data_IF_770590966851
#
_entry.id   IF_770590966851
#
_cell.length_a   1.000
_cell.length_b   1.000
_cell.length_c   1.000
_cell.angle_alpha   90.00
_cell.angle_beta   90.00
_cell.angle_gamma   90.00
#
_symmetry.space_group_name_H-M   'P 1'
#
loop_
_entity.id
_entity.type
_entity.pdbx_description
1 polymer ?
#
# COMPACT_ATOMS: atom_id res chain seq x y z
N UNK A 1 11.96 35.66 22.75
CA UNK A 1 10.42 35.84 22.50
C UNK A 1 10.31 36.24 20.52
N UNK A 2 11.52 36.87 20.58
CA UNK A 2 11.53 37.20 18.72
C UNK A 2 12.45 36.13 17.67
N UNK A 3 12.84 35.25 18.49
CA UNK A 3 14.00 34.15 17.70
C UNK A 3 12.34 32.84 17.88
N UNK A 4 11.33 32.72 18.14
CA UNK A 4 10.17 32.13 18.18
C UNK A 4 9.13 32.22 17.05
N UNK A 5 9.37 34.06 16.90
CA UNK A 5 8.57 34.29 15.84
C UNK A 5 9.48 34.24 14.00
N UNK A 6 10.49 33.39 13.63
CA UNK A 6 11.37 33.44 13.47
C UNK A 6 11.27 32.36 12.27
N UNK A 7 10.10 31.63 12.75
CA UNK A 7 9.92 30.14 11.98
C UNK A 7 8.61 30.53 10.56
N UNK A 8 9.74 30.04 9.95
CA UNK A 8 8.41 30.23 8.22
C UNK A 8 7.41 30.04 8.28
N UNK A 9 6.36 30.96 8.00
CA UNK A 9 4.90 30.45 7.95
C UNK A 9 4.29 29.15 7.62
N UNK A 10 5.03 28.97 6.97
CA UNK A 10 4.61 27.15 6.18
C UNK A 10 5.02 25.86 7.64
N UNK A 11 5.89 26.50 8.04
CA UNK A 11 6.12 25.89 8.64
C UNK A 11 5.29 25.43 10.39
N UNK A 12 4.61 26.43 10.59
CA UNK A 12 3.60 27.01 11.33
C UNK A 12 2.41 26.34 11.00
N UNK A 13 1.85 26.76 9.79
CA UNK A 13 0.56 25.95 9.07
C UNK A 13 0.54 24.63 8.78
N UNK A 14 2.14 24.21 8.45
CA UNK A 14 2.33 22.38 8.58
C UNK A 14 2.01 22.56 10.41
N UNK A 15 2.35 22.74 11.06
CA UNK A 15 2.41 22.03 12.28
C UNK A 15 0.93 21.67 13.10
N UNK A 16 0.26 23.55 12.91
CA UNK A 16 -1.37 23.38 12.83
C UNK A 16 -2.33 22.22 12.35
N UNK A 17 -1.58 22.01 11.04
CA UNK A 17 -2.22 20.93 9.76
C UNK A 17 -1.97 19.48 10.52
N UNK A 18 -1.03 18.98 10.89
CA UNK A 18 -0.37 17.90 12.24
C UNK A 18 -1.46 17.89 12.96
N UNK A 19 -1.47 18.51 13.65
CA UNK A 19 -2.35 18.89 15.28
C UNK A 19 -3.64 18.57 14.91
N UNK A 20 -4.27 19.13 13.94
CA UNK A 20 -6.05 19.03 13.94
C UNK A 20 -5.64 18.00 13.06
N UNK A 21 -5.02 17.23 12.39
CA UNK A 21 -4.75 16.02 11.60
C UNK A 21 -5.08 14.58 12.97
N UNK A 22 -4.27 14.86 13.72
CA UNK A 22 -3.32 14.10 14.78
C UNK A 22 -4.92 13.77 15.71
N UNK A 23 -5.45 14.62 16.31
CA UNK A 23 -6.36 15.18 17.14
C UNK A 23 -7.48 14.67 16.51
N UNK A 24 -8.56 14.82 15.44
CA UNK A 24 -9.50 14.52 14.97
C UNK A 24 -9.44 13.21 14.74
N UNK A 25 -8.16 12.36 14.39
CA UNK A 25 -7.66 11.29 13.86
C UNK A 25 -7.21 9.65 14.86
N UNK A 26 -6.80 10.57 16.10
CA UNK A 26 -6.38 9.53 17.08
C UNK A 26 -7.02 8.31 17.53
N UNK A 27 -8.38 7.95 17.32
CA UNK A 27 -8.96 6.77 17.06
C UNK A 27 -9.55 6.03 15.87
N UNK A 28 -8.65 6.55 15.08
CA UNK A 28 -9.30 5.74 14.10
C UNK A 28 -8.15 4.88 13.59
N UNK A 29 -8.20 3.42 13.42
CA UNK A 29 -7.21 2.04 13.08
C UNK A 29 -7.50 1.20 12.20
N UNK A 30 -6.54 0.40 11.95
CA UNK A 30 -6.87 -0.88 11.41
C UNK A 30 -7.09 -1.57 12.49
N UNK A 31 -8.22 -2.96 12.31
CA UNK A 31 -8.23 -4.04 13.04
C UNK A 31 -7.50 -4.83 13.00
N UNK A 32 -6.47 -6.00 13.71
CA UNK A 32 -5.81 -6.79 13.41
C UNK A 32 -6.48 -8.37 13.26
N UNK A 33 -6.14 -8.76 11.59
CA UNK A 33 -7.16 -9.54 10.99
C UNK A 33 -6.05 -10.93 11.43
N UNK A 34 -5.13 -10.92 12.14
CA UNK A 34 -4.25 -12.19 12.83
C UNK A 34 -2.90 -11.98 11.55
N UNK A 35 -2.39 -10.30 11.05
CA UNK A 35 -1.18 -10.47 10.43
C UNK A 35 -0.33 -9.38 11.20
N UNK A 36 -0.11 -8.60 12.70
CA UNK A 36 0.21 -8.23 13.07
C UNK A 36 1.29 -8.95 13.84
N UNK A 37 1.51 -10.11 14.11
CA UNK A 37 2.23 -11.10 14.99
C UNK A 37 3.42 -11.24 13.74
N UNK A 38 2.91 -11.13 12.62
CA UNK A 38 4.22 -11.53 11.68
C UNK A 38 5.24 -10.51 11.68
N UNK A 39 5.12 -9.26 11.98
CA UNK A 39 5.76 -7.98 12.19
C UNK A 39 6.14 -7.69 13.41
N UNK A 40 5.76 -8.31 14.67
CA UNK A 40 5.95 -7.87 16.06
C UNK A 40 6.90 -8.57 17.16
N UNK A 41 6.70 -10.42 16.81
CA UNK A 41 7.07 -11.42 17.37
C UNK A 41 8.22 -11.32 17.92
N UNK A 42 9.38 -10.17 17.58
CA UNK A 42 10.41 -10.57 18.34
C UNK A 42 10.75 -9.49 19.81
N UNK A 43 9.79 -8.68 19.94
CA UNK A 43 9.94 -7.41 21.03
C UNK A 43 8.57 -7.37 21.48
N UNK A 44 7.21 -8.36 21.28
CA UNK A 44 5.82 -7.87 21.30
C UNK A 44 5.29 -8.66 21.75
N UNK A 45 4.53 -9.22 22.89
CA UNK A 45 3.66 -9.80 22.66
C UNK A 45 2.43 -10.07 21.76
N UNK A 46 1.70 -11.09 21.63
CA UNK A 46 0.38 -11.64 20.59
C UNK A 46 -0.87 -10.34 20.61
N UNK A 47 -1.14 -9.59 19.72
CA UNK A 47 -2.13 -8.95 19.91
C UNK A 47 -3.19 -9.76 19.56
N UNK A 48 -4.12 -10.02 20.20
CA UNK A 48 -5.75 -10.55 20.07
C UNK A 48 -6.52 -9.92 18.66
N UNK A 49 -6.55 -10.75 17.70
CA UNK A 49 -6.77 -11.20 16.53
C UNK A 49 -8.38 -10.90 16.70
N UNK A 50 -9.09 -10.01 15.74
CA UNK A 50 -10.69 -9.29 15.66
C UNK A 50 -11.33 -8.95 16.46
N UNK A 51 -10.44 -8.42 17.32
CA UNK A 51 -11.01 -7.55 18.87
C UNK A 51 -11.12 -6.37 18.34
N UNK A 52 -12.17 -5.60 18.76
CA UNK A 52 -12.87 -4.39 18.28
C UNK A 52 -12.11 -3.19 19.13
N UNK A 53 -12.17 -3.56 20.85
CA UNK A 53 -11.62 -2.50 21.54
C UNK A 53 -10.60 -2.61 22.23
N UNK A 54 -9.31 -2.34 20.83
CA UNK A 54 -7.98 -1.91 21.14
C UNK A 54 -7.40 -1.01 22.29
N UNK A 55 -6.32 -1.15 22.85
CA UNK A 55 -6.19 -0.37 23.87
C UNK A 55 -5.06 0.92 22.72
N UNK A 56 -4.43 0.28 21.96
CA UNK A 56 -3.64 0.76 20.98
C UNK A 56 -2.33 1.21 21.88
N UNK A 57 -1.80 0.48 23.28
CA UNK A 57 -0.80 0.64 23.83
C UNK A 57 -0.56 -0.97 24.27
N UNK A 58 0.39 -1.53 23.82
CA UNK A 58 1.25 -2.57 23.78
C UNK A 58 2.07 -2.87 24.40
N UNK A 59 2.58 -3.37 25.90
CA UNK A 59 3.92 -3.93 26.57
C UNK A 59 4.70 -4.92 25.67
N UNK A 60 6.01 -3.98 25.64
CA UNK A 60 7.08 -4.34 25.18
C UNK A 60 7.99 -5.89 25.93
N UNK A 61 8.47 -6.61 25.82
CA UNK A 61 9.57 -7.85 26.06
C UNK A 61 10.61 -6.78 26.67
N UNK A 62 10.89 -7.37 28.16
CA UNK A 62 11.97 -6.90 28.93
C UNK A 62 13.06 -7.14 28.05
N UNK A 63 13.51 -7.99 27.27
CA UNK A 63 14.31 -8.51 26.29
C UNK A 63 14.08 -8.51 25.00
N UNK A 64 14.60 -8.15 24.30
CA UNK A 64 14.23 -8.43 22.07
C UNK A 64 14.82 -9.85 22.07
N UNK A 65 14.17 -10.62 21.53
CA UNK A 65 14.85 -12.06 21.20
C UNK A 65 16.04 -11.81 19.64
N UNK A 66 16.01 -10.30 19.24
CA UNK A 66 16.70 -10.20 17.71
C UNK A 66 16.03 -10.47 16.90
N UNK A 67 16.83 -9.81 15.37
CA UNK A 67 16.02 -9.48 14.33
C UNK A 67 15.81 -11.03 13.64
N UNK A 68 16.32 -11.95 14.09
CA UNK A 68 16.78 -13.41 13.40
C UNK A 68 15.63 -14.03 13.96
N UNK A 69 15.08 -13.95 14.86
CA UNK A 69 14.02 -14.66 15.39
C UNK A 69 12.43 -14.59 14.57
N UNK A 70 12.50 -13.38 13.53
CA UNK A 70 11.50 -13.92 12.71
C UNK A 70 11.13 -14.72 12.00
N UNK A 71 10.03 -15.16 11.47
CA UNK A 71 9.60 -16.28 11.04
C UNK A 71 8.93 -15.85 9.95
N UNK A 72 8.68 -14.09 9.82
CA UNK A 72 8.22 -13.55 8.71
C UNK A 72 9.20 -12.38 8.41
N UNK A 73 10.58 -12.69 7.48
CA UNK A 73 11.48 -11.29 7.57
C UNK A 73 11.09 -10.00 6.12
N UNK A 74 11.01 -8.91 6.64
CA UNK A 74 10.89 -7.99 5.74
C UNK A 74 11.70 -6.85 6.45
N UNK A 75 12.00 -6.00 5.55
CA UNK A 75 12.24 -4.29 5.40
C UNK A 75 11.29 -3.75 6.78
N UNK A 76 10.14 -3.81 6.84
CA UNK A 76 9.03 -3.02 7.36
C UNK A 76 9.46 -3.60 9.04
N UNK A 77 9.03 -5.15 8.79
CA UNK A 77 9.28 -6.01 10.33
C UNK A 77 10.81 -5.29 11.21
N UNK A 78 11.83 -5.36 10.43
CA UNK A 78 13.24 -4.63 10.60
C UNK A 78 12.68 -3.23 11.25
N UNK A 79 12.38 -2.71 10.30
CA UNK A 79 11.55 -0.68 10.51
C UNK A 79 11.17 -0.79 11.94
N UNK A 80 10.26 -1.55 12.29
CA UNK A 80 9.58 -1.75 13.32
C UNK A 80 10.28 -2.39 14.87
N UNK A 81 11.14 -3.15 14.88
CA UNK A 81 11.81 -4.20 15.18
C UNK A 81 12.78 -2.70 16.06
N UNK A 82 13.50 -1.67 15.21
CA UNK A 82 14.01 -0.54 15.58
C UNK A 82 13.55 0.54 16.33
N UNK A 83 12.18 0.92 15.70
CA UNK A 83 11.06 1.80 16.21
C UNK A 83 10.58 1.33 17.80
N UNK A 84 10.55 0.02 18.01
CA UNK A 84 10.29 -0.42 19.07
C UNK A 84 11.62 -0.28 19.87
N UNK A 85 13.05 -0.49 19.57
CA UNK A 85 14.04 -0.63 20.51
C UNK A 85 14.31 1.22 20.99
N UNK A 86 13.85 2.59 19.91
CA UNK A 86 13.58 3.70 20.13
C UNK A 86 12.42 3.79 21.10
N UNK A 87 11.59 3.31 21.35
CA UNK A 87 10.20 3.82 22.68
C UNK A 87 10.93 3.07 23.28
N UNK A 88 11.62 1.71 23.66
CA UNK A 88 12.19 0.95 24.57
C UNK A 88 13.28 1.75 25.42
N UNK A 89 13.64 3.09 24.78
CA UNK A 89 14.65 4.04 25.90
C UNK A 89 13.93 5.06 26.88
N UNK A 90 12.63 4.87 26.68
CA UNK A 90 11.79 5.95 27.45
C UNK A 90 10.67 4.97 27.95
N UNK A 91 10.19 3.89 27.38
CA UNK A 91 8.97 3.45 27.71
C UNK A 91 9.08 2.23 27.64
N UNK A 92 8.33 1.39 28.61
CA UNK A 92 8.26 -0.16 28.44
C UNK A 92 7.26 -0.86 27.39
N UNK A 93 6.45 0.40 26.72
CA UNK A 93 5.26 0.20 26.07
C UNK A 93 5.35 0.69 25.01
N UNK A 94 4.68 0.39 23.97
CA UNK A 94 4.35 0.99 22.36
C UNK A 94 3.25 1.45 22.12
N UNK A 95 2.91 2.81 22.30
CA UNK A 95 1.78 3.33 21.61
C UNK A 95 1.64 4.14 20.52
N UNK A 96 0.97 3.20 19.82
CA UNK A 96 0.80 2.81 18.76
C UNK A 96 0.01 4.39 17.80
N UNK A 97 -0.37 5.47 18.96
CA UNK A 97 -1.00 6.22 19.12
C UNK A 97 0.30 7.37 18.75
N UNK A 98 0.85 7.28 19.45
CA UNK A 98 2.57 8.08 19.52
C UNK A 98 3.19 8.05 18.13
N UNK A 99 3.63 6.89 17.71
CA UNK A 99 3.68 5.99 16.56
C UNK A 99 2.88 6.78 15.24
N UNK A 100 1.55 6.94 15.23
CA UNK A 100 0.92 7.27 14.55
C UNK A 100 1.24 8.77 14.26
N UNK A 101 1.00 9.65 15.33
CA UNK A 101 1.38 10.89 15.34
C UNK A 101 2.69 11.41 14.29
N UNK A 102 3.44 10.49 14.98
CA UNK A 102 4.99 10.62 14.44
C UNK A 102 4.91 10.72 12.31
N UNK A 103 4.29 9.46 12.20
CA UNK A 103 3.97 9.07 11.08
C UNK A 103 3.03 10.06 10.42
N UNK A 104 1.89 10.59 10.79
CA UNK A 104 1.23 11.26 9.98
C UNK A 104 1.70 12.82 9.89
N UNK A 105 2.32 13.57 10.91
CA UNK A 105 3.32 14.30 10.67
C UNK A 105 4.45 14.45 9.34
N UNK A 106 4.85 13.04 9.37
CA UNK A 106 6.11 13.14 8.96
C UNK A 106 5.05 12.62 7.02
N UNK A 107 4.43 12.52 6.39
CA UNK A 107 3.32 12.36 5.61
C UNK A 107 2.97 13.45 5.43
N UNK A 108 2.27 14.04 6.18
CA UNK A 108 2.18 15.68 5.51
C UNK A 108 3.22 16.61 4.86
N UNK A 109 4.18 16.91 5.74
CA UNK A 109 5.83 17.09 5.45
C UNK A 109 6.22 16.44 4.04
N UNK A 110 5.88 14.84 3.53
CA UNK A 110 6.30 14.75 2.46
C UNK A 110 5.48 14.96 1.32
N UNK A 111 4.09 15.14 1.83
CA UNK A 111 3.23 15.76 0.72
C UNK A 111 3.34 17.12 0.39
N UNK A 112 3.68 18.31 1.62
CA UNK A 112 4.08 19.40 0.87
C UNK A 112 5.15 19.69 0.73
N UNK A 113 6.10 18.79 0.31
CA UNK A 113 7.18 19.01 0.14
C UNK A 113 7.37 18.33 -1.83
N UNK A 114 6.64 17.42 -1.82
CA UNK A 114 5.72 16.88 -3.04
C UNK A 114 4.81 18.53 -3.70
N UNK A 115 3.80 18.94 -3.24
CA UNK A 115 3.56 19.88 -3.50
C UNK A 115 4.31 21.06 -3.93
N UNK A 116 5.42 21.67 -3.11
CA UNK A 116 6.41 22.84 -3.24
C UNK A 116 7.21 22.39 -4.62
N UNK A 117 7.58 21.06 -4.61
CA UNK A 117 8.32 20.99 -6.08
C UNK A 117 7.70 20.53 -7.07
N UNK A 118 6.30 20.22 -7.32
CA UNK A 118 5.39 20.29 -8.72
C UNK A 118 5.26 21.65 -8.58
N UNK A 119 4.82 22.85 -7.99
CA UNK A 119 5.12 24.21 -8.12
C UNK A 119 6.46 25.00 -7.81
N UNK A 120 7.57 24.41 -8.03
CA UNK A 120 8.59 24.83 -8.61
C UNK A 120 9.26 25.35 -7.31
N UNK A 121 9.36 24.77 -6.08
CA UNK A 121 9.55 25.89 -4.93
C UNK A 121 8.86 27.22 -4.11
N UNK A 122 7.78 27.77 -5.22
CA UNK A 122 7.33 28.95 -5.40
C UNK A 122 5.70 29.09 -4.91
N UNK A 123 5.51 29.08 -3.67
CA UNK A 123 4.26 29.05 -3.08
C UNK A 123 3.74 29.89 -2.12
N UNK A 124 2.68 30.47 -2.19
CA UNK A 124 2.15 31.26 -1.68
C UNK A 124 0.80 30.98 -0.45
N UNK A 125 0.19 32.31 -0.08
CA UNK A 125 -0.83 31.77 1.14
C UNK A 125 -2.04 31.03 0.16
N UNK A 126 -2.10 31.24 -0.77
CA UNK A 126 -3.24 30.70 -1.61
C UNK A 126 -3.18 28.99 -2.24
N UNK A 127 -1.44 28.77 -2.27
CA UNK A 127 -0.42 27.58 -2.73
C UNK A 127 -1.13 26.56 -1.29
N UNK A 128 -1.35 27.19 0.27
CA UNK A 128 -1.31 26.77 1.50
C UNK A 128 -2.94 26.31 1.72
N UNK A 129 -3.59 27.47 0.73
CA UNK A 129 -5.22 27.02 1.44
C UNK A 129 -5.56 25.66 0.16
N UNK A 130 -5.07 25.77 -1.06
CA UNK A 130 -4.97 24.75 -2.17
C UNK A 130 -4.52 23.10 -1.65
N UNK A 131 -3.28 23.48 -0.73
CA UNK A 131 -2.50 22.18 0.02
C UNK A 131 -3.09 21.45 0.97
N UNK A 132 -3.96 22.68 1.66
CA UNK A 132 -5.23 22.19 2.67
C UNK A 132 -6.17 21.35 2.34
N UNK A 133 -6.78 22.06 1.04
CA UNK A 133 -7.57 20.94 0.38
C UNK A 133 -7.28 19.32 0.00
N UNK A 134 -6.11 19.41 -0.47
CA UNK A 134 -5.73 18.55 -1.19
C UNK A 134 -5.48 16.84 -0.39
N UNK A 135 -4.63 17.85 0.66
CA UNK A 135 -4.08 17.07 1.93
C UNK A 135 -5.01 16.02 2.70
N UNK A 136 -6.62 16.84 3.00
CA UNK A 136 -7.81 16.79 3.66
C UNK A 136 -8.09 15.35 2.50
N UNK A 137 -7.97 15.49 1.40
CA UNK A 137 -8.48 14.34 0.24
C UNK A 137 -7.51 13.35 0.42
N UNK A 138 -6.27 13.31 0.86
CA UNK A 138 -5.14 11.91 1.30
C UNK A 138 -5.36 11.23 2.49
N UNK A 139 -5.98 12.20 3.31
CA UNK A 139 -5.77 11.95 4.62
C UNK A 139 -7.55 11.02 5.24
N UNK A 140 -8.30 10.66 3.98
CA UNK A 140 -9.44 9.73 4.25
C UNK A 140 -9.04 8.37 5.60
N UNK A 141 -9.70 8.20 5.62
CA UNK A 141 -9.84 6.98 7.11
C UNK A 141 -9.30 5.45 6.03
N UNK A 142 -9.16 5.36 4.98
CA UNK A 142 -8.57 4.49 4.33
C UNK A 142 -7.44 4.24 3.81
N UNK A 143 -6.59 5.22 4.41
CA UNK A 143 -5.07 6.38 4.27
C UNK A 143 -4.52 6.42 5.46
N UNK A 144 -5.01 6.80 6.41
CA UNK A 144 -4.60 7.15 8.11
C UNK A 144 -4.98 5.60 9.11
N UNK A 145 -6.08 5.32 8.59
CA UNK A 145 -5.96 4.23 9.67
C UNK A 145 -4.81 3.52 9.77
N UNK A 146 -3.98 2.79 8.77
CA UNK A 146 -2.74 2.37 8.72
C UNK A 146 -1.81 2.78 9.94
N UNK A 147 -1.78 3.88 9.93
CA UNK A 147 -0.80 4.51 10.62
C UNK A 147 -0.51 3.92 11.91
N UNK A 148 -1.51 3.83 13.09
CA UNK A 148 -1.77 2.66 14.06
C UNK A 148 -1.93 1.74 14.26
N UNK A 149 -1.22 1.11 13.04
CA UNK A 149 -1.30 -0.18 13.01
C UNK A 149 0.15 -1.03 12.32
N UNK A 150 0.52 -2.28 12.53
CA UNK A 150 1.77 -3.18 11.90
C UNK A 150 1.44 -3.92 10.38
N UNK A 151 0.72 -2.92 9.56
CA UNK A 151 0.24 -3.71 8.14
C UNK A 151 1.62 -3.40 7.48
N UNK A 152 2.54 -3.98 6.51
CA UNK A 152 3.66 -3.97 5.95
C UNK A 152 3.00 -2.63 4.82
N UNK A 153 1.24 -2.09 4.56
CA UNK A 153 1.07 -1.40 3.23
C UNK A 153 1.56 -0.05 3.95
N UNK A 154 1.83 0.03 5.05
CA UNK A 154 1.91 1.53 5.44
C UNK A 154 3.17 2.50 5.18
N UNK A 155 4.06 0.93 4.50
CA UNK A 155 5.46 1.87 3.72
C UNK A 155 5.32 3.09 2.42
N UNK A 156 4.25 2.41 1.83
CA UNK A 156 3.76 3.21 0.76
C UNK A 156 3.61 4.52 0.77
N UNK A 157 2.74 5.00 2.27
CA UNK A 157 2.16 5.87 2.57
C UNK A 157 2.90 7.25 2.48
N UNK A 158 4.64 6.68 3.00
CA UNK A 158 5.51 7.41 2.95
C UNK A 158 6.47 7.34 1.89
N UNK A 159 6.94 6.16 1.56
CA UNK A 159 7.82 5.96 0.25
C UNK A 159 7.78 6.32 -1.07
N UNK A 160 6.64 5.82 -1.51
CA UNK A 160 5.65 6.30 -2.85
C UNK A 160 5.96 7.82 -3.32
N UNK A 161 5.10 8.65 -2.38
CA UNK A 161 5.72 10.06 -2.81
C UNK A 161 7.01 10.31 -2.63
N UNK A 162 8.05 10.17 -1.82
CA UNK A 162 9.56 10.31 -2.28
C UNK A 162 9.76 9.82 -3.19
N UNK A 163 9.42 8.69 -3.76
CA UNK A 163 10.16 8.15 -5.04
C UNK A 163 9.63 9.16 -6.10
N UNK A 164 7.95 9.51 -6.15
CA UNK A 164 7.13 10.58 -7.45
C UNK A 164 7.98 11.80 -7.02
N UNK A 165 8.58 12.76 -5.82
CA UNK A 165 9.60 13.69 -5.70
C UNK A 165 10.67 13.58 -6.07
N UNK A 166 11.39 12.07 -5.73
CA UNK A 166 12.71 11.98 -6.62
C UNK A 166 12.59 12.03 -8.43
N UNK A 167 11.39 11.75 -8.71
CA UNK A 167 11.07 11.83 -10.15
C UNK A 167 10.78 13.16 -10.81
N UNK A 168 10.61 13.65 -10.12
CA UNK A 168 9.80 15.09 -10.49
C UNK A 168 11.40 15.50 -11.21
N UNK A 169 11.64 16.51 -12.09
CA UNK A 169 12.74 16.99 -12.84
C UNK A 169 13.96 17.10 -13.66
N UNK A 170 13.58 14.99 -13.16
CA UNK A 170 14.60 13.94 -13.60
C UNK A 170 15.98 14.31 -13.15
N UNK A 171 15.87 15.15 -11.86
CA UNK A 171 17.53 14.96 -11.17
C UNK A 171 18.14 13.73 -11.18
N UNK A 172 19.64 13.80 -11.08
CA UNK A 172 20.11 12.50 -10.23
C UNK A 172 21.78 12.51 -9.37
N UNK A 173 21.37 13.75 -8.48
CA UNK A 173 21.55 14.33 -7.14
C UNK A 173 21.60 12.86 -6.57
N UNK A 174 22.98 12.79 -5.73
CA UNK A 174 23.48 11.76 -4.62
C UNK A 174 22.21 11.78 -3.83
N UNK A 175 21.75 12.73 -3.20
CA UNK A 175 20.73 12.76 -2.36
C UNK A 175 19.17 12.12 -2.47
N UNK A 176 18.91 12.44 -4.43
CA UNK A 176 17.37 12.09 -5.05
C UNK A 176 17.77 10.74 -5.25
N UNK A 177 18.86 9.87 -5.54
CA UNK A 177 19.32 9.01 -5.91
C UNK A 177 19.11 8.11 -4.45
N UNK A 178 19.73 8.22 -3.51
CA UNK A 178 19.40 7.99 -2.09
C UNK A 178 18.12 7.30 -2.01
N UNK A 179 17.12 9.27 -1.56
CA UNK A 179 15.97 8.56 -1.25
C UNK A 179 15.25 7.66 -2.10
N UNK A 180 15.14 8.05 -3.53
CA UNK A 180 14.59 6.80 -4.59
C UNK A 180 15.39 5.15 -4.26
N UNK A 181 16.01 5.58 -3.97
CA UNK A 181 16.62 3.72 -4.30
C UNK A 181 16.04 3.29 -2.76
N UNK A 182 16.24 3.88 -1.56
CA UNK A 182 15.80 3.75 0.31
C UNK A 182 14.56 3.48 0.04
N UNK A 183 13.69 4.09 -0.46
CA UNK A 183 12.11 3.97 -0.66
C UNK A 183 11.68 2.95 -1.48
N UNK A 184 12.51 2.94 -3.03
CA UNK A 184 12.17 1.68 -3.78
C UNK A 184 12.27 -0.12 -2.66
N UNK A 185 13.86 0.12 -2.05
CA UNK A 185 14.21 -1.54 -0.99
C UNK A 185 12.89 -1.62 -0.19
N UNK A 186 12.59 -0.21 0.95
CA UNK A 186 11.95 -0.17 1.89
C UNK A 186 10.31 -0.88 0.94
N UNK A 187 10.02 -0.28 -0.10
CA UNK A 187 8.65 -0.97 -0.60
C UNK A 187 8.51 -2.80 -1.08
N UNK A 188 9.61 -2.71 -1.58
CA UNK A 188 9.74 -3.94 -2.37
C UNK A 188 10.28 -5.06 -1.28
N UNK A 189 11.49 -4.92 -0.26
CA UNK A 189 10.96 -5.28 0.79
C UNK A 189 10.29 -5.86 1.92
N UNK A 190 8.93 -5.35 1.74
CA UNK A 190 8.26 -4.80 2.94
C UNK A 190 7.01 -6.29 3.09
N UNK A 191 6.61 -6.51 1.69
CA UNK A 191 5.93 -7.34 0.96
C UNK A 191 6.06 -8.27 -0.01
N UNK A 192 5.75 -9.69 -0.26
CA UNK A 192 5.82 -10.50 -1.21
C UNK A 192 5.30 -9.61 -2.42
N UNK A 193 4.02 -8.81 -2.47
CA UNK A 193 3.06 -8.77 -2.89
C UNK A 193 4.03 -6.93 -3.43
N UNK A 194 4.90 -6.55 -3.49
CA UNK A 194 6.09 -5.51 -3.52
C UNK A 194 7.42 -5.75 -4.45
N UNK A 195 7.76 -7.11 -4.44
CA UNK A 195 8.91 -7.86 -4.73
C UNK A 195 9.39 -7.04 -5.98
N UNK A 196 8.75 -7.31 -6.91
CA UNK A 196 9.05 -6.85 -8.25
C UNK A 196 9.22 -5.14 -8.18
N UNK A 197 8.70 -4.66 -7.64
CA UNK A 197 9.16 -3.13 -7.53
C UNK A 197 10.52 -2.08 -7.95
N UNK A 198 11.46 -3.10 -7.50
CA UNK A 198 12.73 -2.75 -7.49
C UNK A 198 13.47 -2.58 -8.75
N UNK A 199 13.05 -4.04 -9.74
CA UNK A 199 13.23 -5.01 -11.39
C UNK A 199 12.42 -3.52 -12.42
N UNK A 200 11.23 -3.07 -11.86
CA UNK A 200 10.03 -2.58 -12.42
C UNK A 200 11.13 -0.81 -13.16
N UNK A 201 11.54 -0.53 -11.47
CA UNK A 201 12.55 0.69 -11.39
C UNK A 201 13.44 1.14 -12.20
N UNK A 202 14.82 -0.22 -12.98
CA UNK A 202 15.01 -0.27 -13.47
C UNK A 202 15.23 0.35 -14.70
N UNK A 203 13.98 -0.05 -15.58
CA UNK A 203 13.16 0.72 -16.78
C UNK A 203 13.18 2.16 -16.41
N UNK A 204 12.91 2.88 -15.42
CA UNK A 204 12.22 4.00 -15.26
C UNK A 204 13.77 4.59 -14.94
N UNK A 205 14.55 4.38 -14.69
CA UNK A 205 16.27 4.91 -14.12
C UNK A 205 16.75 5.35 -16.23
N UNK A 206 16.39 4.59 -17.07
CA UNK A 206 16.72 5.10 -18.79
C UNK A 206 16.34 6.64 -18.69
N UNK A 207 15.43 7.09 -17.92
CA UNK A 207 14.58 8.21 -18.10
C UNK A 207 15.48 9.08 -17.15
N UNK A 208 16.15 8.91 -16.06
CA UNK A 208 17.36 10.20 -15.10
C UNK A 208 17.90 11.17 -16.48
N UNK A 209 18.01 12.20 -15.86
CA UNK A 209 19.54 12.91 -16.87
C UNK A 209 20.37 12.70 -16.12
N UNK A 210 21.35 12.63 -16.94
CA UNK A 210 22.94 11.58 -16.58
C UNK A 210 22.71 10.71 -15.64
N UNK A 211 21.82 9.82 -16.36
CA UNK A 211 21.88 8.18 -15.71
C UNK A 211 23.35 7.67 -15.32
N UNK A 212 23.34 7.05 -13.71
CA UNK A 212 24.01 6.70 -13.47
C UNK A 212 24.11 5.12 -13.21
N UNK A 213 25.26 4.48 -13.54
CA UNK A 213 25.19 3.05 -13.25
C UNK A 213 25.42 2.43 -11.97
N UNK A 214 25.63 3.58 -11.15
CA UNK A 214 25.54 3.43 -9.53
C UNK A 214 24.15 3.26 -9.12
N UNK A 215 22.62 4.09 -9.76
CA UNK A 215 21.48 3.82 -9.72
C UNK A 215 21.44 2.29 -9.78
N UNK A 216 21.43 2.27 -11.54
CA UNK A 216 20.58 0.74 -11.48
C UNK A 216 21.44 -0.42 -10.62
N UNK A 217 22.73 -0.34 -10.12
CA UNK A 217 23.40 -1.31 -9.40
C UNK A 217 22.92 -1.71 -8.42
N UNK A 218 22.66 -0.09 -7.61
CA UNK A 218 21.43 -0.33 -6.33
C UNK A 218 20.76 -0.75 -6.40
N UNK A 219 19.91 -0.76 -7.59
CA UNK A 219 18.05 -1.48 -7.49
C UNK A 219 18.39 -2.49 -7.80
N UNK A 220 19.60 -3.03 -8.87
CA UNK A 220 19.42 -4.46 -8.90
C UNK A 220 19.75 -5.07 -7.15
N UNK A 221 20.65 -4.36 -6.38
CA UNK A 221 20.93 -5.23 -5.39
C UNK A 221 19.62 -5.15 -3.92
N UNK A 222 18.63 -3.83 -4.57
CA UNK A 222 17.65 -3.90 -3.86
C UNK A 222 16.93 -5.11 -4.10
N UNK A 223 16.92 -5.59 -5.33
CA UNK A 223 16.14 -6.58 -6.39
C UNK A 223 16.47 -7.82 -5.48
N UNK A 224 17.73 -7.58 -5.55
CA UNK A 224 18.42 -9.35 -4.57
C UNK A 224 18.02 -9.82 -3.32
N UNK A 225 17.90 -8.46 -2.32
CA UNK A 225 17.47 -7.98 -0.68
C UNK A 225 16.10 -8.54 -0.78
N UNK A 226 15.55 -7.69 -1.99
CA UNK A 226 13.51 -8.27 -2.08
C UNK A 226 13.55 -9.92 -2.49
N UNK A 227 14.04 -10.40 -2.86
CA UNK A 227 13.48 -11.72 -3.48
C UNK A 227 14.00 -12.54 -1.91
N UNK A 228 15.49 -12.23 -1.43
CA UNK A 228 15.18 -12.76 -0.34
C UNK A 228 14.98 -12.90 0.80
N UNK A 229 14.18 -11.73 0.97
CA UNK A 229 13.01 -11.35 2.45
C UNK A 229 11.79 -12.54 1.59
N UNK A 230 11.38 -12.37 0.16
CA UNK A 230 10.68 -13.37 -0.08
C UNK A 230 10.70 -14.95 0.34
N UNK A 231 11.92 -15.39 -0.57
CA UNK A 231 12.13 -16.52 0.07
C UNK A 231 12.57 -17.26 1.51
N UNK A 232 13.14 -16.77 2.08
CA UNK A 232 13.17 -16.47 3.70
C UNK A 232 11.72 -16.57 4.79
N UNK A 233 10.73 -15.96 4.07
CA UNK A 233 9.50 -15.62 4.42
C UNK A 233 8.35 -17.36 3.92
N UNK A 234 8.93 -18.63 3.93
CA UNK A 234 8.47 -19.35 3.09
C UNK A 234 7.31 -20.11 3.76
N UNK A 235 6.75 -19.57 5.14
CA UNK A 235 5.56 -20.09 5.49
C UNK A 235 4.10 -19.53 4.85
N UNK A 236 4.20 -18.24 4.67
CA UNK A 236 3.55 -17.04 4.08
C UNK A 236 3.26 -17.26 2.69
N UNK A 237 4.71 -17.52 1.63
CA UNK A 237 4.95 -17.57 0.09
C UNK A 237 4.13 -19.13 -0.40
N UNK A 238 3.73 -20.10 1.26
CA UNK A 238 3.42 -21.46 0.48
C UNK A 238 1.73 -21.53 0.55
N UNK A 239 0.92 -20.50 1.43
CA UNK A 239 0.22 -20.37 1.32
C UNK A 239 -0.73 -19.66 0.39
N UNK A 240 0.24 -18.93 -0.30
CA UNK A 240 -0.20 -17.68 -1.22
C UNK A 240 -0.07 -18.62 -2.63
N UNK A 241 0.68 -19.94 -2.85
CA UNK A 241 0.77 -20.87 -3.60
C UNK A 241 -0.14 -21.25 -3.99
N UNK A 242 -0.86 -21.93 -3.34
CA UNK A 242 -2.03 -22.54 -2.78
C UNK A 242 -3.70 -21.49 -3.11
N UNK A 243 -3.77 -20.31 -2.38
CA UNK A 243 -4.54 -19.59 -2.60
C UNK A 243 -4.62 -18.80 -4.06
N UNK A 244 -3.89 -18.35 -4.69
CA UNK A 244 -3.35 -18.32 -6.19
C UNK A 244 -4.29 -19.38 -6.90
N UNK A 245 -3.77 -20.25 -7.11
CA UNK A 245 -4.81 -21.39 -7.64
C UNK A 245 -5.49 -21.87 -7.72
N UNK A 246 -6.32 -22.18 -6.14
CA UNK A 246 -7.24 -22.78 -5.95
C UNK A 246 -8.53 -21.52 -4.99
N UNK A 247 -8.33 -20.62 -4.45
CA UNK A 247 -8.80 -19.84 -4.16
C UNK A 247 -8.49 -18.45 -5.15
N UNK A 248 -8.25 -18.40 -6.31
CA UNK A 248 -7.97 -17.67 -7.53
C UNK A 248 -8.21 -17.72 -8.50
N UNK A 249 -7.17 -18.40 -9.85
CA UNK A 249 -7.33 -18.55 -11.00
C UNK A 249 -8.75 -20.13 -11.45
N UNK A 250 -8.14 -20.90 -10.75
CA UNK A 250 -9.08 -21.80 -10.74
C UNK A 250 -11.03 -21.92 -10.21
N UNK A 251 -10.59 -20.65 -9.43
CA UNK A 251 -12.02 -20.23 -8.89
C UNK A 251 -12.40 -19.32 -10.05
N UNK A 252 -12.34 -18.77 -10.80
CA UNK A 252 -12.25 -17.68 -11.26
C UNK A 252 -12.80 -18.67 -12.90
N UNK A 253 -11.95 -19.29 -13.23
CA UNK A 253 -12.17 -19.97 -14.32
C UNK A 253 -13.96 -21.07 -13.96
N UNK A 254 -14.09 -21.61 -12.74
CA UNK A 254 -15.10 -22.40 -12.79
C UNK A 254 -16.73 -21.76 -12.46
N UNK A 255 -15.87 -20.81 -12.20
CA UNK A 255 -17.59 -19.29 -11.95
C UNK A 255 -17.73 -19.05 -13.29
N UNK A 256 -16.88 -18.93 -13.98
CA UNK A 256 -16.67 -18.38 -15.83
C UNK A 256 -16.69 -19.34 -16.94
N UNK A 257 -17.11 -20.43 -16.54
CA UNK A 257 -17.46 -21.63 -17.17
C UNK A 257 -16.03 -21.69 -18.29
N UNK A 258 -15.31 -21.61 -17.94
CA UNK A 258 -14.03 -21.58 -18.65
C UNK A 258 -13.21 -23.17 -18.55
N UNK A 259 -12.51 -24.21 -19.07
CA UNK A 259 -12.13 -25.22 -18.89
C UNK A 259 -11.10 -25.06 -18.30
N UNK A 260 -10.98 -26.11 -16.84
CA UNK A 260 -10.29 -26.47 -15.67
C UNK A 260 -8.81 -27.40 -16.34
N UNK A 261 -7.79 -26.98 -15.99
CA UNK A 261 -6.97 -28.05 -16.22
C UNK A 261 -6.85 -29.64 -15.52
N UNK A 262 -6.37 -30.49 -16.06
CA UNK A 262 -6.76 -31.85 -15.85
C UNK A 262 -5.71 -31.85 -14.13
N UNK A 263 -6.75 -32.53 -13.69
CA UNK A 263 -5.65 -33.54 -12.52
C UNK A 263 -6.07 -32.24 -10.86
N UNK A 264 -7.04 -30.88 -11.61
CA UNK A 264 -7.16 -29.88 -10.57
C UNK A 264 -7.84 -31.13 -9.47
N UNK A 265 -8.04 -30.89 -7.74
CA UNK A 265 -9.07 -31.46 -7.45
C UNK A 265 -10.55 -30.22 -7.31
N UNK A 266 -11.08 -30.44 -7.61
CA UNK A 266 -12.52 -29.66 -7.53
C UNK A 266 -13.36 -29.52 -6.36
N UNK A 267 -13.15 -30.22 -5.97
CA UNK A 267 -13.38 -29.98 -4.00
C UNK A 267 -12.94 -28.56 -3.36
N UNK A 268 -11.71 -28.38 -3.86
CA UNK A 268 -11.19 -27.62 -3.18
C UNK A 268 -10.52 -26.15 -3.67
N UNK A 269 -11.34 -26.48 -4.95
CA UNK A 269 -11.67 -24.78 -5.39
C UNK A 269 -12.79 -23.86 -5.11
N UNK A 270 -12.10 -22.79 -4.50
CA UNK A 270 -12.78 -21.34 -4.09
C UNK A 270 -13.12 -21.65 -2.49
N UNK A 271 -11.70 -22.80 -2.12
CA UNK A 271 -11.72 -23.42 -0.35
C UNK A 271 -9.98 -22.46 -0.05
N UNK A 272 -9.97 -21.48 0.89
CA UNK A 272 -8.70 -21.13 1.66
C UNK A 272 -8.21 -22.03 2.81
N UNK A 273 -7.00 -21.97 2.65
CA UNK A 273 -5.98 -23.02 3.01
C UNK A 273 -6.54 -22.84 5.15
N UNK A 274 -7.63 -22.09 5.32
CA UNK A 274 -7.76 -22.17 6.54
C UNK A 274 -9.32 -22.42 6.29
N UNK A 275 -9.73 -22.57 5.50
CA UNK A 275 -11.18 -23.24 5.73
C UNK A 275 -12.45 -21.99 5.11
N UNK A 276 -11.95 -20.73 4.91
CA UNK A 276 -12.95 -19.97 4.43
C UNK A 276 -13.18 -19.99 3.07
N UNK A 277 -14.71 -20.87 2.86
CA UNK A 277 -15.30 -21.09 1.17
C UNK A 277 -15.53 -20.00 0.29
N UNK A 278 -15.77 -19.68 -0.78
CA UNK A 278 -16.11 -18.52 -1.25
C UNK A 278 -17.39 -18.03 -1.73
N UNK A 279 -18.03 -17.13 -1.16
CA UNK A 279 -19.39 -16.98 -1.10
C UNK A 279 -19.93 -15.47 -1.95
N UNK A 280 -20.07 -15.52 -3.07
CA UNK A 280 -20.80 -14.09 -3.36
C UNK A 280 -21.27 -12.94 -2.73
N UNK A 281 -22.41 -14.25 -1.92
CA UNK A 281 -23.01 -12.54 -1.34
C UNK A 281 -22.13 -12.56 0.08
N UNK A 282 -21.64 -13.16 0.67
CA UNK A 282 -21.19 -12.54 2.08
C UNK A 282 -19.63 -12.96 2.51
N UNK A 283 -19.00 -12.73 1.57
CA UNK A 283 -17.23 -13.09 0.47
C UNK A 283 -17.28 -14.15 1.11
N UNK A 284 -17.04 -14.66 2.37
CA UNK A 284 -16.64 -15.88 2.49
C UNK A 284 -17.57 -16.49 3.85
N UNK A 285 -17.91 -18.14 3.86
CA UNK A 285 -18.62 -18.70 4.83
C UNK A 285 -17.54 -19.48 5.75
N UNK A 286 -17.73 -20.25 6.71
CA UNK A 286 -16.45 -21.05 6.92
C UNK A 286 -17.16 -23.03 6.47
N UNK A 287 -16.11 -23.39 6.51
CA UNK A 287 -15.61 -24.90 5.89
C UNK A 287 -14.89 -25.49 6.31
N UNK A 288 -15.20 -26.87 6.60
CA UNK A 288 -14.48 -27.91 7.35
C UNK A 288 -12.81 -28.39 6.56
N UNK A 289 -13.15 -27.97 5.15
CA UNK A 289 -12.58 -29.09 4.10
C UNK A 289 -10.62 -28.07 3.92
N UNK A 290 -10.41 -26.55 5.06
CA UNK A 290 -9.34 -25.97 4.30
C UNK A 290 -8.01 -26.75 4.28
N UNK A 291 -7.70 -27.15 5.95
CA UNK A 291 -6.76 -27.78 6.44
C UNK A 291 -6.25 -29.11 5.08
N UNK A 292 -7.84 -29.74 5.18
CA UNK A 292 -7.29 -31.05 3.83
C UNK A 292 -6.60 -30.80 2.68
N UNK A 293 -7.70 -29.70 2.56
CA UNK A 293 -7.30 -28.96 0.75
C UNK A 293 -6.25 -28.59 0.50
N UNK A 294 -5.66 -27.44 1.56
CA UNK A 294 -3.87 -27.37 1.54
C UNK A 294 -3.14 -28.20 1.66
N UNK A 295 -3.51 -29.37 2.31
CA UNK A 295 -2.29 -30.64 2.78
C UNK A 295 -2.54 -31.41 1.48
N UNK A 296 -3.41 -31.95 1.08
CA UNK A 296 -3.54 -32.13 -0.20
C UNK A 296 -2.99 -31.63 -1.20
N UNK A 297 -2.69 -30.49 -1.38
CA UNK A 297 -2.36 -29.47 -2.60
C UNK A 297 -0.74 -28.83 -2.76
N UNK A 298 -0.19 -29.32 -1.47
CA UNK A 298 0.72 -28.57 -1.48
C UNK A 298 2.14 -28.17 -2.44
N UNK A 299 1.73 -29.38 -3.41
CA UNK A 299 2.76 -29.31 -4.58
C UNK A 299 2.36 -28.35 -5.90
N UNK A 300 1.23 -27.49 -5.49
CA UNK A 300 1.11 -26.14 -6.22
C UNK A 300 2.22 -24.99 -6.66
N UNK A 301 2.33 -24.52 -7.64
CA UNK A 301 3.24 -23.39 -7.54
C UNK A 301 2.24 -22.36 -8.39
N UNK A 302 3.02 -21.26 -8.46
CA UNK A 302 2.69 -20.02 -8.78
C UNK A 302 3.07 -20.17 -10.13
N UNK A 303 3.61 -20.87 -10.67
CA UNK A 303 3.88 -21.39 -12.62
C UNK A 303 2.49 -22.13 -12.81
N UNK A 304 1.64 -22.57 -11.85
CA UNK A 304 0.41 -23.29 -12.28
C UNK A 304 -0.68 -22.07 -12.32
N UNK A 305 -0.66 -20.98 -11.60
CA UNK A 305 -1.45 -20.47 -11.94
C UNK A 305 -1.17 -18.90 -13.07
N UNK A 306 -0.03 -19.18 -13.44
CA UNK A 306 0.82 -18.09 -14.37
C UNK A 306 0.39 -19.20 -16.11
N UNK A 307 0.21 -20.34 -15.67
CA UNK A 307 -0.11 -21.43 -17.00
C UNK A 307 -1.51 -20.87 -17.60
N UNK A 308 -2.29 -21.23 -16.56
CA UNK A 308 -3.70 -20.53 -16.40
C UNK A 308 -4.09 -18.82 -17.37
N UNK A 309 -3.13 -17.78 -16.80
CA UNK A 309 -2.88 -16.93 -17.11
C UNK A 309 -2.58 -16.66 -18.76
N UNK A 310 -1.48 -17.48 -19.20
CA UNK A 310 -1.02 -17.74 -20.38
C UNK A 310 -2.26 -18.39 -21.53
N UNK A 311 -2.76 -19.50 -21.19
CA UNK A 311 -3.38 -20.30 -21.74
C UNK A 311 -5.34 -19.33 -22.06
N UNK A 312 -5.05 -18.49 -21.03
CA UNK A 312 -6.98 -18.05 -20.92
C UNK A 312 -6.41 -16.45 -20.85
N UNK A 313 -5.72 -15.76 -21.38
CA UNK A 313 -4.84 -14.27 -21.50
C UNK A 313 -6.33 -13.18 -21.30
N UNK A 314 -7.62 -13.60 -21.67
CA UNK A 314 -8.81 -12.72 -21.69
C UNK A 314 -9.47 -12.58 -20.23
N UNK A 315 -8.64 -13.60 -19.18
CA UNK A 315 -9.18 -13.51 -17.67
C UNK A 315 -8.08 -11.92 -17.43
N UNK A 316 -7.16 -11.98 -17.60
CA UNK A 316 -6.59 -10.45 -17.46
C UNK A 316 -7.45 -9.31 -17.64
N UNK A 317 -8.47 -9.18 -18.68
CA UNK A 317 -9.29 -8.19 -19.33
C UNK A 317 -10.50 -8.12 -18.38
N UNK A 318 -10.88 -10.01 -18.01
CA UNK A 318 -12.09 -10.06 -17.26
C UNK A 318 -12.08 -9.40 -15.80
N UNK A 319 -11.02 -9.71 -15.48
CA UNK A 319 -11.21 -9.78 -13.93
C UNK A 319 -11.39 -8.21 -13.38
N UNK A 320 -11.20 -7.63 -14.04
CA UNK A 320 -11.34 -5.83 -13.30
C UNK A 320 -12.89 -5.64 -13.45
N UNK A 321 -13.66 -6.98 -14.04
CA UNK A 321 -15.28 -6.68 -14.54
C UNK A 321 -15.68 -7.93 -13.16
N UNK A 322 -15.22 -8.65 -12.96
CA UNK A 322 -15.55 -9.79 -11.93
C UNK A 322 -16.45 -9.17 -10.75
N UNK A 323 -17.73 -9.92 -10.50
CA UNK A 323 -18.64 -9.61 -9.62
C UNK A 323 -17.76 -9.43 -8.03
N UNK A 324 -17.04 -10.51 -7.53
CA UNK A 324 -16.66 -10.62 -6.64
C UNK A 324 -15.20 -9.41 -6.25
N UNK A 325 -14.81 -9.88 -7.32
CA UNK A 325 -13.46 -8.23 -7.49
C UNK A 325 -13.96 -7.27 -7.05
N UNK A 326 -15.10 -6.50 -7.67
CA UNK A 326 -15.87 -5.45 -7.73
C UNK A 326 -15.58 -5.15 -6.58
N UNK A 327 -16.43 -5.92 -5.73
CA UNK A 327 -17.45 -5.62 -4.01
C UNK A 327 -16.09 -5.35 -3.36
N UNK A 328 -14.40 -5.87 -4.00
CA UNK A 328 -13.62 -5.62 -3.09
C UNK A 328 -12.50 -4.46 -3.55
N UNK A 329 -13.11 -3.52 -4.48
CA UNK A 329 -12.28 -2.47 -5.13
C UNK A 329 -12.58 -1.51 -4.27
N UNK A 330 -13.02 -1.03 -2.99
CA UNK A 330 -13.79 -0.49 -2.37
C UNK A 330 -12.47 -0.11 -1.30
N UNK A 331 -12.72 1.18 -0.49
CA UNK A 331 -11.55 1.66 0.55
C UNK A 331 -12.10 1.75 1.57
N UNK A 332 -13.61 1.36 2.08
CA UNK A 332 -13.49 1.09 3.68
C UNK A 332 -13.80 -0.80 3.58
N UNK A 333 -12.22 -0.52 3.84
CA UNK A 333 -11.51 -2.14 3.25
C UNK A 333 -12.63 -3.39 4.30
N UNK A 334 -12.91 -4.17 3.73
CA UNK A 334 -13.49 -5.50 4.24
C UNK A 334 -12.39 -6.85 4.39
N UNK A 335 -12.61 -7.81 5.36
CA UNK A 335 -11.91 -8.86 5.34
C UNK A 335 -12.64 -9.53 4.35
N UNK A 336 -11.99 -11.02 4.40
CA UNK A 336 -12.59 -12.45 3.58
C UNK A 336 -13.84 -12.43 4.04
N UNK A 337 -14.60 -12.06 5.15
CA UNK A 337 -16.13 -11.84 5.10
C UNK A 337 -16.70 -10.56 5.50
N UNK A 338 -17.43 -10.37 4.30
CA UNK A 338 -18.08 -9.14 3.99
C UNK A 338 -18.61 -8.01 5.39
N UNK A 339 -18.52 -8.94 6.40
CA UNK A 339 -19.54 -8.15 7.47
C UNK A 339 -18.04 -7.67 8.70
N UNK A 340 -16.93 -8.33 8.07
CA UNK A 340 -16.07 -7.77 9.03
C UNK A 340 -15.71 -6.54 8.41
N UNK A 341 -15.53 -5.17 8.69
CA UNK A 341 -15.22 -4.09 8.47
C UNK A 341 -13.65 -4.17 9.05
N UNK A 342 -12.59 -3.62 8.67
CA UNK A 342 -11.14 -3.73 8.84
C UNK A 342 -10.76 -2.22 9.60
N UNK A 343 -11.42 -1.11 8.69
CA UNK A 343 -11.16 0.17 9.40
C UNK A 343 -12.33 0.41 10.89
N UNK A 344 -11.83 0.42 11.50
CA UNK A 344 -12.50 0.72 13.05
C UNK A 344 -12.57 2.95 13.40
N UNK A 345 -14.12 2.89 13.49
CA UNK A 345 -14.10 4.76 13.61
C UNK A 345 -15.52 5.10 14.05
N UNK A 346 -15.40 4.92 15.57
CA UNK A 346 -16.95 4.45 15.98
C UNK A 346 -17.54 5.89 16.18
N UNK A 347 -16.80 6.86 16.31
CA UNK A 347 -17.62 8.56 16.16
C UNK A 347 -18.05 8.93 14.55
N UNK A 348 -18.26 7.79 13.69
CA UNK A 348 -17.66 7.93 12.16
C UNK A 348 -17.09 9.84 12.08
N UNK A 349 -15.97 9.67 12.03
CA UNK A 349 -14.80 10.93 11.96
C UNK A 349 -15.51 11.19 10.55
N UNK A 350 -14.77 12.71 10.29
CA UNK A 350 -14.81 13.46 8.68
C UNK A 350 -13.82 12.62 8.11
N UNK A 351 -12.62 12.08 8.30
CA UNK A 351 -12.30 11.07 7.42
C UNK A 351 -12.72 9.59 7.17
N UNK A 352 -13.77 9.03 7.49
CA UNK A 352 -14.32 7.60 7.15
C UNK A 352 -15.41 8.51 6.17
N UNK A 353 -16.11 9.73 6.46
CA UNK A 353 -17.27 9.95 5.27
C UNK A 353 -16.65 10.59 4.30
N UNK A 354 -15.12 11.44 4.17
CA UNK A 354 -14.48 11.51 3.15
C UNK A 354 -14.02 9.63 2.07
N UNK A 355 -13.61 8.80 3.02
CA UNK A 355 -13.91 7.21 2.41
C UNK A 355 -14.75 7.10 1.60
N UNK A 356 -16.06 7.20 2.09
CA UNK A 356 -17.31 7.43 1.68
C UNK A 356 -18.02 7.68 0.34
N UNK A 357 -17.30 8.91 0.38
CA UNK A 357 -17.71 9.82 -0.48
C UNK A 357 -16.47 8.95 -1.37
N UNK A 358 -15.45 9.22 -1.81
CA UNK A 358 -14.70 8.65 -2.69
C UNK A 358 -14.96 7.29 -3.19
N UNK A 359 -15.37 6.43 -2.14
CA UNK A 359 -15.97 5.23 -2.56
C UNK A 359 -16.73 5.17 -3.46
N UNK A 360 -17.97 6.15 -3.30
CA UNK A 360 -19.44 6.41 -3.98
C UNK A 360 -18.85 6.93 -5.31
N UNK A 361 -18.07 7.96 -5.64
CA UNK A 361 -17.41 8.68 -6.73
C UNK A 361 -16.73 7.91 -7.66
N UNK A 362 -15.79 6.90 -6.93
CA UNK A 362 -14.59 6.73 -7.76
C UNK A 362 -14.58 4.65 -7.82
N UNK A 363 -15.07 4.03 -6.90
CA UNK A 363 -15.14 2.74 -6.63
C UNK A 363 -14.61 1.99 -7.74
N UNK A 364 -15.41 1.36 -8.48
CA UNK A 364 -14.82 0.45 -9.59
C UNK A 364 -14.05 0.94 -11.13
N UNK A 365 -14.14 2.99 -10.85
CA UNK A 365 -13.56 3.52 -11.93
C UNK A 365 -12.30 3.76 -11.78
N UNK A 366 -11.52 3.61 -10.34
CA UNK A 366 -10.01 4.00 -10.15
C UNK A 366 -9.21 3.39 -11.05
N UNK A 367 -8.83 2.13 -11.24
CA UNK A 367 -7.93 1.69 -12.08
C UNK A 367 -8.14 2.38 -14.01
N UNK A 368 -9.52 2.58 -13.91
CA UNK A 368 -9.96 3.91 -15.57
C UNK A 368 -9.37 4.77 -15.67
N UNK A 369 -9.32 5.60 -14.55
CA UNK A 369 -8.92 6.68 -14.36
C UNK A 369 -7.77 7.15 -14.66
N UNK A 370 -6.94 5.86 -13.33
CA UNK A 370 -5.78 6.03 -13.23
C UNK A 370 -4.76 5.65 -14.72
N UNK A 371 -5.68 5.10 -15.83
CA UNK A 371 -4.82 4.89 -16.99
C UNK A 371 -5.23 5.61 -17.76
N UNK A 372 -6.91 6.28 -17.44
CA UNK A 372 -6.63 7.71 -18.70
C UNK A 372 -6.01 8.78 -18.31
N UNK A 373 -5.41 9.07 -17.04
CA UNK A 373 -4.44 9.67 -16.48
C UNK A 373 -3.24 9.35 -17.01
N UNK A 374 -2.82 8.37 -16.97
CA UNK A 374 -1.24 7.77 -17.47
C UNK A 374 -1.30 8.08 -18.94
N UNK A 375 -1.82 7.84 -19.56
CA UNK A 375 -2.30 8.27 -21.08
C UNK A 375 -2.26 9.33 -21.73
N UNK A 376 -3.07 10.24 -21.19
CA UNK A 376 -2.75 11.65 -21.00
C UNK A 376 -1.62 12.31 -20.69
N UNK A 377 -1.11 12.09 -19.81
CA UNK A 377 0.65 12.94 -19.19
C UNK A 377 1.36 12.16 -20.10
N UNK A 378 1.56 10.99 -21.21
CA UNK A 378 2.17 10.35 -21.42
C UNK A 378 2.21 11.48 -23.25
N UNK A 379 0.80 11.66 -23.41
CA UNK A 379 0.16 11.89 -24.79
C UNK A 379 0.77 13.70 -25.20
N UNK A 380 0.13 13.94 -24.36
CA UNK A 380 -0.15 15.62 -24.06
C UNK A 380 0.91 16.22 -23.98
N UNK A 381 1.73 16.99 -24.89
CA UNK A 381 3.02 17.15 -24.97
C UNK A 381 3.08 18.94 -23.91
N UNK A 382 1.77 19.60 -23.21
CA UNK A 382 2.47 20.59 -22.27
C UNK A 382 1.96 19.62 -20.93
N UNK A 383 1.84 18.74 -20.78
CA UNK A 383 1.99 17.72 -19.35
C UNK A 383 3.06 16.50 -19.24
N UNK A 384 4.02 16.65 -20.65
CA UNK A 384 5.18 15.53 -20.24
C UNK A 384 5.99 16.22 -18.87
N UNK A 385 6.00 17.52 -18.60
CA UNK A 385 7.03 17.54 -17.54
C UNK A 385 6.48 16.51 -15.98
N UNK A 386 5.32 16.36 -16.21
CA UNK A 386 4.75 15.62 -15.28
C UNK A 386 4.59 13.66 -15.41
N UNK A 387 4.77 13.73 -16.81
CA UNK A 387 4.46 12.34 -16.95
C UNK A 387 5.08 11.40 -16.63
N UNK A 388 6.16 11.11 -16.08
CA UNK A 388 6.83 10.05 -15.39
C UNK A 388 6.77 9.67 -14.50
N UNK A 389 6.28 10.77 -12.84
CA UNK A 389 6.12 10.45 -11.52
C UNK A 389 4.69 9.95 -12.13
N UNK A 390 3.84 10.87 -12.68
CA UNK A 390 2.53 10.40 -12.82
C UNK A 390 2.26 8.58 -13.44
N UNK A 391 2.93 8.64 -14.74
CA UNK A 391 3.19 7.21 -15.33
C UNK A 391 3.66 5.77 -14.16
N UNK A 392 4.53 5.93 -13.53
CA UNK A 392 5.15 5.62 -12.59
C UNK A 392 4.07 5.18 -11.00
N UNK A 393 3.43 6.04 -10.48
CA UNK A 393 2.82 5.97 -9.51
C UNK A 393 1.24 4.88 -10.53
N UNK A 394 1.13 5.60 -11.31
CA UNK A 394 -0.32 4.99 -12.21
C UNK A 394 0.12 3.49 -12.67
N UNK A 395 1.56 3.34 -13.15
CA UNK A 395 1.78 1.98 -13.44
C UNK A 395 1.93 0.82 -12.26
N UNK A 396 2.71 1.41 -11.03
CA UNK A 396 2.54 0.71 -9.56
C UNK A 396 1.08 0.32 -9.27
N UNK A 397 -0.01 1.36 -9.43
CA UNK A 397 -0.83 1.46 -8.87
C UNK A 397 -1.68 -0.09 -9.42
N UNK A 398 -1.85 0.23 -10.80
CA UNK A 398 -2.55 -0.77 -11.66
C UNK A 398 -2.10 -2.08 -11.67
N UNK A 399 -0.58 -2.65 -11.85
CA UNK A 399 0.07 -3.75 -11.34
C UNK A 399 -0.37 -4.03 -10.00
N UNK A 400 -0.15 -3.30 -8.78
CA UNK A 400 -1.10 -3.78 -7.88
C UNK A 400 -1.99 -4.75 -7.69
N UNK A 401 -3.41 -4.37 -8.75
CA UNK A 401 -4.20 -4.86 -8.65
C UNK A 401 -3.78 -6.71 -8.95
N UNK A 402 -3.20 -6.46 -10.58
CA UNK A 402 -2.85 -7.81 -10.89
C UNK A 402 -2.17 -8.73 -9.65
N UNK A 403 -0.95 -7.81 -9.46
CA UNK A 403 -0.01 -8.99 -8.36
C UNK A 403 -1.06 -9.44 -7.24
N UNK A 404 -2.02 -8.28 -6.54
CA UNK A 404 -2.44 -9.34 -5.45
C UNK A 404 -3.02 -10.22 -5.31
N UNK A 405 -4.02 -10.08 -7.22
CA UNK A 405 -4.74 -11.15 -7.03
C UNK A 405 -4.15 -12.43 -7.79
N UNK A 406 -2.75 -12.46 -8.37
CA UNK A 406 -1.75 -13.43 -8.83
C UNK A 406 -1.07 -14.19 -7.71
N UNK A 407 -1.18 -13.43 -6.18
CA UNK A 407 -0.75 -13.46 -4.80
C UNK A 407 -1.71 -14.63 -3.67
N UNK A 408 -2.81 -14.00 -4.11
CA UNK A 408 -3.89 -14.35 -3.21
C UNK A 408 -4.84 -14.37 -3.48
N UNK A 409 -5.15 -14.73 -4.75
CA UNK A 409 -6.60 -14.38 -5.20
C UNK A 409 -7.32 -13.68 -5.02
N UNK A 410 -8.64 -14.14 -4.34
CA UNK A 410 -10.05 -13.82 -4.17
C UNK A 410 -10.21 -13.56 -2.25
N UNK A 411 -8.59 -13.72 -1.70
CA UNK A 411 -8.31 -13.91 -0.49
C UNK A 411 -7.77 -12.85 0.11
N UNK A 412 -8.91 -11.89 1.02
CA UNK A 412 -8.92 -10.67 1.59
C UNK A 412 -8.22 -9.32 0.38
N UNK A 413 -9.08 -9.47 -0.78
CA UNK A 413 -8.40 -8.82 -1.80
C UNK A 413 -8.32 -7.23 -1.43
N UNK A 414 -9.42 -6.99 -0.45
CA UNK A 414 -9.80 -5.42 -0.72
C UNK A 414 -8.74 -4.69 -0.01
N UNK A 415 -8.05 -5.26 1.18
CA UNK A 415 -7.10 -4.83 2.42
C UNK A 415 -5.68 -4.46 1.24
N UNK A 416 -5.81 -6.05 0.84
CA UNK A 416 -4.46 -6.08 -0.46
C UNK A 416 -4.30 -4.81 -1.30
N UNK A 417 -5.45 -4.25 -2.15
CA UNK A 417 -5.38 -3.60 -2.85
C UNK A 417 -5.30 -1.82 -2.13
N UNK A 418 -5.29 -1.94 -1.37
CA UNK A 418 -4.75 -0.56 -0.50
C UNK A 418 -3.18 -0.22 -1.12
N UNK A 419 -2.75 -0.67 -2.39
CA UNK A 419 -1.32 -0.18 -3.16
C UNK A 419 -2.06 0.69 -4.32
N UNK A 420 -3.40 0.02 -5.02
CA UNK A 420 -4.20 0.48 -5.80
C UNK A 420 -4.71 1.66 -4.89
N UNK A 421 -5.32 1.79 -4.23
CA UNK A 421 -5.98 3.02 -3.82
C UNK A 421 -5.58 4.22 -3.20
N UNK A 422 -4.17 3.98 -2.99
CA UNK A 422 -3.40 4.92 -2.49
C UNK A 422 -2.67 5.47 -3.54
N UNK A 423 -2.14 4.71 -4.58
CA UNK A 423 -1.92 4.91 -6.35
C UNK A 423 -2.74 5.99 -6.82
N UNK A 424 -3.84 6.03 -6.58
CA UNK A 424 -5.13 6.45 -7.13
C UNK A 424 -4.72 8.20 -6.57
N UNK A 425 -5.37 8.15 -5.12
CA UNK A 425 -5.36 9.21 -4.50
C UNK A 425 -4.07 9.90 -4.57
N UNK A 426 -2.25 9.66 -4.62
CA UNK A 426 -1.46 10.18 -4.71
C UNK A 426 -1.64 11.03 -6.44
N UNK A 427 -1.95 10.11 -7.13
CA UNK A 427 -2.12 10.51 -8.60
C UNK A 427 -3.23 11.73 -8.80
N UNK A 428 -4.33 11.76 -8.35
CA UNK A 428 -5.13 12.61 -8.16
C UNK A 428 -4.32 14.11 -7.50
N UNK A 429 -3.81 13.88 -6.26
CA UNK A 429 -3.36 15.17 -5.09
C UNK A 429 -1.96 15.44 -6.50
N UNK A 430 -1.50 14.81 -7.10
CA UNK A 430 -0.46 15.12 -8.41
C UNK A 430 -0.76 16.01 -9.38
N UNK A 431 -1.87 15.33 -10.06
CA UNK A 431 -2.55 15.99 -11.57
C UNK A 431 -3.33 17.41 -10.40
N UNK A 432 -3.53 17.17 -9.37
CA UNK A 432 -4.48 18.47 -9.29
C UNK A 432 -3.50 19.94 -8.70
N UNK A 433 -2.12 19.62 -8.35
CA UNK A 433 -0.98 20.16 -7.65
C UNK A 433 -0.39 21.01 -8.98
N UNK A 434 -0.66 19.99 -10.06
CA UNK A 434 -0.12 20.44 -11.18
C UNK A 434 -1.37 21.11 -11.99
N UNK A 435 -1.77 21.11 -12.29
CA UNK A 435 -3.22 22.17 -12.72
C UNK A 435 -3.31 23.19 -11.80
N UNK A 436 -3.28 23.39 -10.57
CA UNK A 436 -3.18 24.70 -9.72
C UNK A 436 -1.71 25.83 -9.96
N UNK A 437 -0.69 25.14 -9.94
CA UNK A 437 0.59 25.38 -10.25
C UNK A 437 0.63 25.59 -11.80
N UNK A 438 -0.06 25.46 -12.70
CA UNK A 438 -0.36 26.22 -14.39
C UNK A 438 -1.17 27.15 -14.16
N UNK A 439 -2.56 26.92 -13.09
CA UNK A 439 -3.72 28.03 -13.21
C UNK A 439 -3.04 29.40 -12.64
N UNK A 440 -2.03 29.55 -11.82
CA UNK A 440 -1.68 30.38 -10.77
C UNK A 440 -0.50 31.08 -11.41
N UNK A 441 0.18 30.74 -12.72
CA UNK A 441 1.20 31.13 -12.97
C UNK A 441 0.74 31.91 -14.57
N UNK A 442 0.69 33.43 -13.89
CA UNK A 442 0.30 34.78 -14.93
C UNK A 442 1.02 34.42 -16.21
N UNK A 443 0.09 34.44 -17.22
CA UNK A 443 0.85 34.15 -18.13
C UNK A 443 1.74 35.36 -18.27
N UNK A 444 2.96 35.10 -19.00
CA UNK A 444 4.10 36.33 -18.63
C UNK A 444 3.74 37.37 -19.58
#
# INVERSE_FOLDING_TARGET
MKNILNIRVESWFLAILCLLLIATTKDVYMLNTGDFQRAIFPFMPPIPSFKHDMTLKYPLYEEFWGIGKYSYRSTYSYILYFVAEAFKWVTDQLDTRILSAMLKSAYLSILLCLYRKINDYKIGAMDLMAFLLLSVFMCSSSNIAFFPSFYQEQVLLLCLPVMAISLINRDNSLATTAFFVISVFVIGGSKSQFFYLPISCIVSTLYFRNYKKTLAASLLIAQIFSIAFVLHSSGATNYNKYHSAYYGIYAFEKMNDITLPKGVDEKCIGIDAWGGQLDKERGSHRSTFGESCYKANRNVTFMDSIKEYISHPSIIFKLPFDTIVKDNLVTDYIHVAKTIKVIIDDKDSWASKLTRIKDDAFSIYRMAIMLAITLLFLVVPSLRKMAVPIAFVGIFGISQFYISFLGEGYRDLSKHLFGVSFSFDLMLFMVASFAIANLMKKPQ
#
